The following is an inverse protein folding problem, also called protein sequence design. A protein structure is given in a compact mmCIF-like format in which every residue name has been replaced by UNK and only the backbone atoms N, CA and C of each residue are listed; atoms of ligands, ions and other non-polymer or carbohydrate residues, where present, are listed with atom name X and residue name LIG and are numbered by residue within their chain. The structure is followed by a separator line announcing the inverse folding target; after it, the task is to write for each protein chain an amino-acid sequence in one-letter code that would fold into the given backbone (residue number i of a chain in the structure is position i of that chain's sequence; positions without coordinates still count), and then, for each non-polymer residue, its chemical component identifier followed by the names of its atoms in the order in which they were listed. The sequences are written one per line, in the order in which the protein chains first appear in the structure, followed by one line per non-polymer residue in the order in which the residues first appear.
data_IF_512720717081
#
_entry.id   IF_512720717081
#
_cell.length_a   1.000
_cell.length_b   1.000
_cell.length_c   1.000
_cell.angle_alpha   90.00
_cell.angle_beta   90.00
_cell.angle_gamma   90.00
#
_symmetry.space_group_name_H-M   'P 1'
#
loop_
_entity.id
_entity.type
_entity.pdbx_description
1 polymer ?
#
# COMPACT_ATOMS: atom_id res chain seq x y z
N UNK A 1 18.43 4.65 5.14
CA UNK A 1 16.80 4.40 5.29
C UNK A 1 16.73 3.33 6.50
N UNK A 2 15.91 3.37 7.40
CA UNK A 2 15.58 2.62 8.43
C UNK A 2 15.62 1.25 7.52
N UNK A 3 16.54 0.23 8.22
CA UNK A 3 16.52 -1.20 7.43
C UNK A 3 15.11 -1.79 7.68
N UNK A 4 14.91 -1.95 5.98
CA UNK A 4 13.55 -2.29 5.81
C UNK A 4 14.43 -3.59 4.52
N UNK A 5 12.92 -4.15 3.86
CA UNK A 5 13.62 -5.53 2.92
C UNK A 5 12.65 -4.74 2.19
N UNK A 6 12.83 -4.04 0.68
CA UNK A 6 12.24 -2.96 -0.20
C UNK A 6 11.81 -4.13 -1.45
N UNK A 7 12.40 -5.56 -1.61
CA UNK A 7 12.20 -6.21 -2.85
C UNK A 7 10.90 -7.81 -2.10
N UNK A 8 10.43 -8.03 -3.01
CA UNK A 8 9.41 -8.73 -3.19
C UNK A 8 10.25 -10.62 -3.40
N UNK A 9 10.08 -11.58 -2.15
CA UNK A 9 10.22 -12.77 -2.31
C UNK A 9 12.15 -12.67 -2.22
N UNK A 10 13.09 -13.42 -3.35
CA UNK A 10 14.54 -13.46 -3.50
C UNK A 10 14.83 -12.52 -4.54
N UNK A 11 13.71 -11.37 -5.16
CA UNK A 11 14.38 -10.63 -5.75
C UNK A 11 15.16 -9.34 -4.88
N UNK A 12 15.91 -9.04 -5.84
CA UNK A 12 17.07 -7.78 -5.06
C UNK A 12 17.00 -6.25 -6.41
N UNK A 13 15.56 -6.27 -6.60
CA UNK A 13 15.18 -5.31 -7.74
C UNK A 13 14.50 -3.62 -7.20
N UNK A 14 14.13 -3.63 -5.85
CA UNK A 14 13.93 -2.73 -4.85
C UNK A 14 12.32 -2.28 -5.14
N UNK A 15 11.79 -3.14 -6.03
CA UNK A 15 10.64 -2.72 -6.30
C UNK A 15 9.60 -1.84 -5.16
N UNK A 16 9.43 -2.43 -4.18
CA UNK A 16 8.35 -2.08 -3.47
C UNK A 16 9.35 -0.47 -3.03
N UNK A 17 10.37 -0.43 -2.56
CA UNK A 17 10.55 1.41 -2.77
C UNK A 17 10.13 2.08 -4.22
N UNK A 18 10.39 1.54 -4.96
CA UNK A 18 10.30 1.94 -6.44
C UNK A 18 8.59 2.57 -6.52
N UNK A 19 8.01 1.51 -6.25
CA UNK A 19 6.27 1.82 -6.17
C UNK A 19 6.08 2.78 -4.98
N UNK A 20 6.85 2.76 -4.31
CA UNK A 20 6.63 3.40 -2.69
C UNK A 20 6.68 4.92 -3.28
N UNK A 21 8.00 5.47 -3.73
CA UNK A 21 8.15 6.76 -4.44
C UNK A 21 7.19 7.44 -4.88
N UNK A 22 7.14 6.43 -6.26
CA UNK A 22 6.16 6.99 -7.03
C UNK A 22 4.28 7.10 -6.56
N UNK A 23 3.87 6.49 -5.98
CA UNK A 23 2.86 6.42 -5.65
C UNK A 23 3.00 7.77 -4.64
N UNK A 24 3.90 7.73 -3.87
CA UNK A 24 4.17 9.21 -2.56
C UNK A 24 4.38 10.28 -3.30
N UNK A 25 4.92 10.32 -4.51
CA UNK A 25 5.17 11.48 -5.28
C UNK A 25 3.85 12.03 -5.96
N UNK A 26 3.43 11.28 -6.52
CA UNK A 26 1.66 11.41 -7.23
C UNK A 26 1.19 11.81 -6.36
N UNK A 27 0.84 11.43 -4.65
CA UNK A 27 0.18 12.09 -3.41
C UNK A 27 0.60 13.38 -3.09
N UNK A 28 1.78 13.97 -3.28
CA UNK A 28 1.92 15.15 -3.03
C UNK A 28 2.07 15.95 -3.91
N UNK A 29 2.23 15.49 -5.08
CA UNK A 29 1.70 16.48 -6.59
C UNK A 29 0.36 16.58 -5.96
N UNK A 30 -0.97 15.69 -5.69
CA UNK A 30 -1.98 16.05 -5.90
C UNK A 30 -2.18 17.20 -4.75
N UNK A 31 -1.91 16.75 -3.30
CA UNK A 31 -1.80 17.67 -2.65
C UNK A 31 -1.05 19.01 -2.51
N UNK A 32 -0.53 19.66 -3.67
CA UNK A 32 0.13 20.57 -3.95
C UNK A 32 1.05 20.89 -2.78
N UNK A 33 2.06 19.50 -2.29
CA UNK A 33 3.12 19.73 -1.51
C UNK A 33 4.37 19.39 -2.18
N UNK A 34 4.50 19.88 -2.88
CA UNK A 34 6.10 20.12 -4.00
C UNK A 34 6.46 21.42 -3.88
N UNK A 35 7.53 21.57 -3.36
CA UNK A 35 8.24 22.90 -3.08
C UNK A 35 8.68 23.28 -4.53
N UNK A 36 8.13 23.71 -5.34
CA UNK A 36 8.96 24.45 -7.09
C UNK A 36 9.30 25.70 -6.66
N UNK A 37 11.18 25.62 -7.53
CA UNK A 37 11.13 26.92 -7.68
C UNK A 37 11.70 27.06 -9.36
N UNK A 38 12.08 28.24 -9.51
CA UNK A 38 12.75 28.00 -10.69
C UNK A 38 14.17 27.25 -10.86
N UNK A 39 14.86 26.61 -9.90
CA UNK A 39 16.34 26.54 -9.47
C UNK A 39 16.01 24.88 -8.84
N UNK A 40 15.03 24.45 -8.37
CA UNK A 40 14.94 23.13 -7.72
C UNK A 40 13.44 22.94 -7.57
N UNK A 41 13.29 21.64 -7.39
CA UNK A 41 11.80 20.84 -6.98
C UNK A 41 12.14 19.85 -5.90
N UNK A 42 11.93 19.88 -4.86
CA UNK A 42 11.64 19.06 -3.36
C UNK A 42 10.43 18.75 -3.03
N UNK A 43 10.26 17.35 -2.52
CA UNK A 43 9.33 16.54 -1.99
C UNK A 43 9.83 15.67 -0.76
N UNK A 44 8.94 15.73 0.29
CA UNK A 44 9.00 14.61 1.43
C UNK A 44 8.50 13.70 1.15
N UNK A 45 9.42 12.65 1.25
CA UNK A 45 9.55 11.02 1.08
C UNK A 45 8.46 10.40 1.80
N UNK A 46 8.34 10.88 2.85
CA UNK A 46 7.91 10.00 4.27
C UNK A 46 8.74 9.38 4.69
N UNK A 47 10.30 8.55 4.43
CA UNK A 47 10.82 8.21 4.43
C UNK A 47 11.95 8.56 5.82
N UNK A 48 12.72 7.66 6.84
CA UNK A 48 13.41 8.28 7.47
C UNK A 48 14.74 7.42 7.22
N UNK A 49 16.04 8.63 7.52
CA UNK A 49 17.33 7.32 7.46
C UNK A 49 17.32 6.84 8.65
N UNK A 50 18.30 5.67 8.92
CA UNK A 50 18.70 5.62 10.20
C UNK A 50 19.02 5.97 11.55
N UNK A 51 19.11 7.21 11.67
CA UNK A 51 18.90 8.34 12.89
C UNK A 51 17.51 8.74 12.90
N UNK A 52 16.40 8.09 12.16
CA UNK A 52 14.94 9.40 12.06
C UNK A 52 15.03 10.54 11.46
N UNK A 53 15.85 10.83 10.76
CA UNK A 53 16.11 12.12 10.19
C UNK A 53 14.73 11.89 9.06
N UNK A 54 13.85 12.31 8.56
CA UNK A 54 13.03 12.41 7.28
C UNK A 54 13.93 12.70 5.90
N UNK A 55 13.52 12.28 4.67
CA UNK A 55 14.17 12.15 3.41
C UNK A 55 13.12 12.61 2.53
N UNK A 56 14.35 13.86 1.99
CA UNK A 56 13.77 14.77 0.94
C UNK A 56 14.19 14.37 -0.33
N UNK A 57 13.46 14.17 -1.83
CA UNK A 57 14.38 14.21 -2.99
C UNK A 57 14.23 15.20 -3.48
N UNK A 58 15.40 15.72 -3.91
CA UNK A 58 15.84 16.75 -4.60
C UNK A 58 15.80 16.76 -6.29
N UNK A 59 15.24 17.89 -6.59
CA UNK A 59 15.56 17.81 -8.15
C UNK A 59 16.58 19.43 -8.74
N UNK A 60 16.95 19.18 -9.79
CA UNK A 60 17.28 20.43 -10.33
C UNK A 60 17.07 20.09 -12.06
N UNK A 61 16.77 21.28 -12.77
CA UNK A 61 16.69 21.98 -13.78
C UNK A 61 17.69 20.59 -14.61
N UNK A 62 16.72 19.40 -15.54
CA UNK A 62 17.56 18.97 -16.78
C UNK A 62 18.05 19.68 -17.69
N UNK A 63 19.27 19.12 -17.87
CA UNK A 63 20.10 20.63 -18.55
C UNK A 63 20.31 19.83 -20.03
N UNK A 64 19.86 18.28 -20.18
CA UNK A 64 19.89 18.00 -21.54
C UNK A 64 18.23 18.65 -22.01
N UNK A 65 19.17 18.67 -23.39
CA UNK A 65 17.73 19.48 -24.36
C UNK A 65 16.61 18.18 -24.85
N UNK A 66 15.16 18.28 -24.89
CA UNK A 66 13.99 17.99 -25.41
C UNK A 66 13.77 16.30 -23.88
N UNK A 67 14.04 16.68 -22.54
CA UNK A 67 14.06 15.95 -21.33
C UNK A 67 12.89 16.67 -20.77
N UNK A 68 12.95 15.63 -19.83
CA UNK A 68 11.65 16.61 -18.18
C UNK A 68 12.02 17.31 -17.90
N UNK A 69 11.58 18.51 -17.53
CA UNK A 69 12.22 19.64 -16.74
C UNK A 69 13.17 19.37 -15.63
N UNK A 70 12.95 18.34 -14.86
CA UNK A 70 13.17 17.87 -13.18
C UNK A 70 14.32 16.69 -13.84
N UNK A 71 15.56 16.65 -13.08
CA UNK A 71 16.18 15.58 -13.11
C UNK A 71 16.43 15.39 -11.73
N UNK A 72 16.45 14.14 -11.11
CA UNK A 72 17.37 13.57 -9.96
C UNK A 72 17.99 14.37 -9.48
N UNK A 73 18.57 15.16 -8.91
CA UNK A 73 20.10 15.40 -7.97
C UNK A 73 20.15 14.37 -6.89
N UNK A 74 19.41 14.11 -6.19
CA UNK A 74 19.72 12.80 -5.01
C UNK A 74 18.62 12.98 -3.68
N UNK A 75 19.15 12.67 -2.83
CA UNK A 75 18.28 12.33 -1.29
C UNK A 75 18.66 13.11 -0.14
N UNK A 76 17.80 13.90 0.40
CA UNK A 76 18.32 14.67 1.17
C UNK A 76 17.83 14.86 2.55
N UNK A 77 18.61 15.11 3.74
CA UNK A 77 18.15 15.53 5.10
C UNK A 77 17.87 16.77 5.53
N UNK A 78 16.92 17.02 6.25
CA UNK A 78 16.47 18.60 6.67
C UNK A 78 17.90 19.17 6.63
N UNK A 79 18.99 19.19 7.40
CA UNK A 79 20.23 19.86 7.57
C UNK A 79 20.95 20.09 6.26
N UNK A 80 21.10 18.95 5.28
CA UNK A 80 21.26 19.39 4.13
C UNK A 80 20.68 20.45 3.44
N UNK A 81 19.56 20.54 3.53
CA UNK A 81 18.55 21.75 2.60
C UNK A 81 18.59 22.85 3.84
N UNK A 82 18.87 22.72 4.98
CA UNK A 82 19.43 23.73 5.74
C UNK A 82 20.48 24.80 5.33
N UNK A 83 21.69 23.89 5.70
CA UNK A 83 22.57 24.50 4.67
C UNK A 83 22.85 24.91 3.53
N UNK A 84 21.64 24.74 2.53
CA UNK A 84 21.37 25.29 1.47
C UNK A 84 20.45 26.62 1.52
N UNK A 85 20.08 27.12 2.62
CA UNK A 85 19.35 27.82 2.56
C UNK A 85 17.92 27.69 2.63
N UNK A 86 17.47 26.71 2.28
CA UNK A 86 16.00 26.21 2.23
C UNK A 86 15.45 25.78 3.33
N UNK A 87 14.39 26.89 3.98
CA UNK A 87 13.94 26.51 5.07
C UNK A 87 12.40 26.18 5.11
N UNK A 88 11.76 26.34 4.07
CA UNK A 88 10.31 26.29 4.54
C UNK A 88 10.10 24.75 3.30
N UNK A 89 10.82 23.42 4.48
CA UNK A 89 10.40 22.40 3.86
C UNK A 89 9.19 22.00 3.55
N UNK A 90 9.01 21.12 2.20
CA UNK A 90 7.63 20.76 1.69
C UNK A 90 7.19 19.86 2.92
N UNK A 91 5.78 19.63 3.28
CA UNK A 91 5.10 18.54 3.88
C UNK A 91 5.07 16.92 3.62
N UNK A 92 4.60 16.07 4.70
CA UNK A 92 4.59 14.69 3.64
C UNK A 92 3.68 14.28 3.17
N UNK A 93 3.39 13.69 2.47
CA UNK A 93 1.73 13.07 1.82
C UNK A 93 1.11 12.68 3.27
N UNK A 94 -0.54 12.95 3.17
CA UNK A 94 -1.18 12.50 4.23
C UNK A 94 -2.61 11.93 3.61
N UNK A 95 -2.26 10.17 3.69
CA UNK A 95 -3.24 9.40 3.26
C UNK A 95 -4.34 9.14 3.90
N UNK A 96 -4.00 9.95 5.45
CA UNK A 96 -5.31 9.21 6.23
C UNK A 96 -5.68 10.78 6.79
N UNK A 97 -6.37 11.54 7.48
CA UNK A 97 -7.32 12.29 8.22
C UNK A 97 -7.53 11.98 9.74
N UNK A 98 -8.53 10.67 9.82
CA UNK A 98 -8.62 10.67 10.85
C UNK A 98 -8.09 9.11 11.45
N UNK A 99 -7.35 9.00 12.59
CA UNK A 99 -6.11 7.66 12.66
C UNK A 99 -7.42 6.48 12.31
N UNK A 100 -8.72 7.09 13.36
CA UNK A 100 -9.50 5.86 13.45
C UNK A 100 -10.16 5.04 12.11
N UNK A 101 -10.31 5.59 11.10
CA UNK A 101 -9.99 4.95 9.69
C UNK A 101 -9.42 4.15 9.56
N UNK A 102 -8.26 3.70 9.93
CA UNK A 102 -7.40 2.53 10.21
C UNK A 102 -7.11 1.37 10.61
N UNK A 103 -8.76 1.59 11.70
CA UNK A 103 -8.87 -0.07 12.32
C UNK A 103 -10.51 -0.33 11.86
N UNK A 104 -9.96 -1.36 11.33
CA UNK A 104 -10.96 -2.70 10.78
C UNK A 104 -12.15 -3.03 12.13
N UNK A 105 -13.50 -2.71 11.73
CA UNK A 105 -14.13 -2.96 12.42
C UNK A 105 -14.43 -4.78 12.00
N UNK A 106 -14.36 -5.48 13.34
CA UNK A 106 -14.78 -6.45 13.20
C UNK A 106 -16.17 -7.39 13.84
N UNK A 107 -16.93 -6.01 14.13
CA UNK A 107 -18.12 -6.69 14.56
C UNK A 107 -19.66 -6.57 13.15
N UNK A 108 -18.36 -5.99 12.18
CA UNK A 108 -19.06 -5.67 10.71
C UNK A 108 -19.41 -6.63 9.91
N UNK A 109 -20.19 -7.30 8.95
CA UNK A 109 -19.96 -8.27 8.58
C UNK A 109 -19.58 -8.08 6.79
N UNK A 110 -18.79 -9.20 6.14
CA UNK A 110 -17.91 -8.82 4.87
C UNK A 110 -18.79 -9.76 4.06
N UNK A 111 -19.23 -8.58 3.02
CA UNK A 111 -20.01 -9.17 1.73
C UNK A 111 -19.05 -9.36 0.44
N UNK A 112 -18.73 -10.83 -0.04
CA UNK A 112 -17.62 -10.33 -1.27
C UNK A 112 -18.58 -9.89 -1.96
N UNK A 113 -17.93 -9.56 -3.38
CA UNK A 113 -18.38 -9.61 -4.78
C UNK A 113 -17.94 -10.46 -5.38
N UNK A 114 -18.65 -11.90 -5.74
CA UNK A 114 -18.19 -13.17 -6.32
C UNK A 114 -17.92 -12.72 -7.97
N UNK A 115 -18.97 -11.98 -8.56
CA UNK A 115 -18.51 -12.03 -10.24
C UNK A 115 -17.19 -11.38 -10.43
N UNK A 116 -17.34 -9.85 -9.69
CA UNK A 116 -16.07 -9.28 -9.97
C UNK A 116 -14.48 -10.08 -9.62
N UNK A 117 -14.91 -11.30 -8.40
CA UNK A 117 -13.75 -11.89 -7.67
C UNK A 117 -13.18 -12.94 -8.89
N UNK A 118 -14.36 -13.84 -9.28
CA UNK A 118 -14.33 -15.07 -10.39
C UNK A 118 -14.38 -14.94 -12.03
N UNK A 119 -15.10 -14.01 -12.00
CA UNK A 119 -15.40 -13.67 -13.58
C UNK A 119 -14.72 -13.01 -14.08
N UNK A 120 -14.17 -12.20 -13.49
CA UNK A 120 -13.21 -10.80 -14.47
C UNK A 120 -11.80 -11.66 -14.44
N UNK A 121 -11.78 -11.47 -15.54
CA UNK A 121 -10.52 -12.70 -16.25
C UNK A 121 -9.02 -11.96 -15.41
N UNK A 122 -8.90 -10.75 -14.80
CA UNK A 122 -7.95 -10.30 -14.25
C UNK A 122 -7.72 -11.03 -12.81
N UNK A 123 -8.74 -10.60 -12.35
CA UNK A 123 -8.65 -10.92 -10.92
C UNK A 123 -8.79 -12.47 -10.84
N UNK A 124 -9.63 -13.18 -11.70
CA UNK A 124 -9.51 -15.01 -11.79
C UNK A 124 -8.47 -15.33 -11.83
N UNK A 125 -7.49 -14.56 -12.84
CA UNK A 125 -6.04 -15.11 -13.00
C UNK A 125 -5.39 -14.79 -12.16
N UNK A 126 -5.25 -14.52 -10.62
CA UNK A 126 -4.93 -14.16 -9.39
C UNK A 126 -5.47 -15.57 -8.47
N UNK A 127 -6.68 -15.79 -8.45
CA UNK A 127 -6.87 -17.14 -8.06
C UNK A 127 -5.37 -18.23 -8.29
N UNK A 128 -5.52 -19.48 -7.17
CA UNK A 128 -4.81 -20.43 -7.55
C UNK A 128 -5.52 -21.35 -8.46
N UNK A 129 -4.79 -21.95 -9.34
CA UNK A 129 -5.22 -22.63 -10.34
C UNK A 129 -6.42 -23.56 -9.91
N UNK A 130 -6.11 -24.75 -8.73
CA UNK A 130 -7.07 -25.43 -8.45
C UNK A 130 -8.73 -25.20 -8.00
N UNK A 131 -8.29 -23.76 -7.15
CA UNK A 131 -9.25 -23.09 -7.14
C UNK A 131 -9.95 -22.38 -8.08
N UNK A 132 -9.05 -21.61 -8.86
CA UNK A 132 -9.66 -21.14 -10.32
C UNK A 132 -10.84 -21.98 -10.95
N UNK A 133 -10.30 -23.16 -11.23
CA UNK A 133 -10.98 -24.46 -12.30
C UNK A 133 -11.92 -25.11 -11.33
N UNK A 134 -11.94 -24.68 -10.08
CA UNK A 134 -13.38 -25.53 -9.01
C UNK A 134 -14.57 -25.19 -8.99
N UNK A 135 -16.12 -26.06 -9.32
CA UNK A 135 -17.08 -25.65 -9.40
C UNK A 135 -17.72 -25.36 -7.89
N UNK A 136 -16.97 -25.55 -6.85
CA UNK A 136 -16.73 -25.97 -5.88
C UNK A 136 -16.38 -23.80 -5.00
N UNK A 137 -15.84 -23.24 -5.78
CA UNK A 137 -14.83 -22.29 -5.35
C UNK A 137 -15.75 -20.79 -4.14
N UNK A 138 -16.69 -21.02 -4.76
CA UNK A 138 -17.66 -20.15 -3.76
C UNK A 138 -17.58 -20.60 -2.61
N UNK A 139 -18.41 -22.19 -2.03
CA UNK A 139 -18.45 -22.95 -1.10
C UNK A 139 -16.60 -22.73 -0.11
N UNK A 140 -15.53 -22.96 -1.06
CA UNK A 140 -14.13 -22.69 -0.76
C UNK A 140 -13.83 -21.06 -0.06
N UNK A 141 -14.30 -20.27 -0.69
CA UNK A 141 -14.18 -18.86 -0.09
C UNK A 141 -14.89 -18.61 0.55
N UNK A 142 -16.00 -19.16 1.33
CA UNK A 142 -16.82 -18.99 2.23
C UNK A 142 -16.30 -19.53 3.28
N UNK A 143 -15.67 -20.73 3.19
CA UNK A 143 -15.05 -21.39 4.05
C UNK A 143 -13.90 -20.43 4.46
N UNK A 144 -12.82 -20.32 4.06
CA UNK A 144 -11.75 -19.31 4.30
C UNK A 144 -12.12 -17.75 4.83
N UNK A 145 -13.36 -17.41 4.39
CA UNK A 145 -14.02 -15.78 4.88
C UNK A 145 -13.95 -16.75 6.09
N UNK A 146 -14.76 -17.54 6.75
CA UNK A 146 -14.81 -17.82 8.16
C UNK A 146 -13.93 -18.03 9.26
N UNK A 147 -13.19 -18.57 8.53
CA UNK A 147 -11.53 -18.82 8.95
C UNK A 147 -10.96 -17.36 9.53
N UNK A 148 -11.06 -16.39 8.69
CA UNK A 148 -10.23 -14.86 8.42
C UNK A 148 -11.18 -14.22 9.62
N UNK A 149 -12.48 -14.71 9.32
CA UNK A 149 -13.11 -13.82 10.51
C UNK A 149 -12.97 -14.24 12.27
N UNK A 150 -12.22 -15.61 12.33
CA UNK A 150 -12.06 -15.94 13.31
C UNK A 150 -10.47 -15.69 13.93
N UNK A 151 -9.29 -15.50 12.63
CA UNK A 151 -8.27 -14.58 12.71
C UNK A 151 -8.33 -13.45 13.09
N UNK A 152 -9.59 -12.66 12.62
CA UNK A 152 -9.54 -11.27 13.17
C UNK A 152 -10.26 -11.12 14.65
N UNK A 153 -10.98 -11.77 15.34
CA UNK A 153 -11.22 -12.15 16.49
C UNK A 153 -10.17 -12.51 17.54
N UNK A 154 -9.49 -13.18 17.00
CA UNK A 154 -7.56 -13.33 17.63
C UNK A 154 -6.98 -12.62 17.16
N UNK A 155 -6.59 -11.84 16.21
CA UNK A 155 -5.85 -10.55 16.62
C UNK A 155 -5.99 -9.33 15.53
N UNK A 156 -6.66 -8.16 16.09
CA UNK A 156 -7.33 -7.04 14.98
C UNK A 156 -6.22 -6.83 14.05
N UNK A 157 -5.32 -6.56 14.68
CA UNK A 157 -3.63 -6.67 13.07
C UNK A 157 -4.05 -7.34 12.37
N UNK A 158 -4.60 -8.36 12.45
CA UNK A 158 -4.82 -9.34 10.77
C UNK A 158 -5.13 -8.76 9.76
N UNK A 159 -6.14 -7.13 10.12
CA UNK A 159 -6.46 -7.01 8.72
C UNK A 159 -5.58 -5.84 8.53
N UNK A 160 -5.15 -5.50 7.66
CA UNK A 160 -4.11 -4.58 7.47
C UNK A 160 -4.31 -3.10 6.73
N UNK A 161 -4.01 -2.08 6.97
CA UNK A 161 -5.20 -0.89 5.91
C UNK A 161 -4.01 -0.62 4.74
N UNK A 162 -4.86 -0.28 3.79
CA UNK A 162 -4.43 0.21 2.54
C UNK A 162 -4.98 1.25 1.99
N UNK A 163 -3.82 2.35 1.43
CA UNK A 163 -4.03 2.97 0.36
C UNK A 163 -4.61 3.05 -0.78
N UNK A 164 -5.75 3.04 -1.62
CA UNK A 164 -6.11 2.90 -2.64
C UNK A 164 -7.26 3.78 -2.98
N UNK A 165 -7.13 4.53 -4.58
CA UNK A 165 -8.06 5.67 -5.26
C UNK A 165 -8.40 6.14 -4.53
N UNK A 166 -7.77 7.25 -3.74
CA UNK A 166 -8.10 7.98 -2.28
C UNK A 166 -8.65 7.58 -1.45
N UNK A 167 -9.03 6.38 -1.28
CA UNK A 167 -9.72 6.44 0.24
C UNK A 167 -8.54 4.93 1.03
N UNK A 168 -9.13 4.33 2.00
CA UNK A 168 -8.79 3.99 3.16
C UNK A 168 -9.79 2.00 2.69
N UNK A 169 -8.69 1.23 2.36
CA UNK A 169 -9.61 -0.29 2.18
C UNK A 169 -8.67 -1.03 3.10
N UNK A 170 -9.31 -2.33 3.03
CA UNK A 170 -8.44 -2.81 4.51
C UNK A 170 -8.71 -4.44 3.52
N UNK A 171 -7.03 -5.08 3.99
CA UNK A 171 -6.59 -6.44 3.30
C UNK A 171 -6.71 -7.11 4.30
N UNK A 172 -7.29 -8.47 4.12
CA UNK A 172 -7.52 -9.55 5.07
C UNK A 172 -7.06 -10.89 4.44
N UNK A 173 -6.72 -11.75 5.01
CA UNK A 173 -6.20 -13.04 4.45
C UNK A 173 -7.10 -14.06 3.70
N UNK A 174 -6.71 -14.88 2.83
CA UNK A 174 -7.74 -15.53 1.86
C UNK A 174 -6.45 -16.84 1.97
N UNK A 175 -7.18 -17.66 3.02
CA UNK A 175 -6.27 -19.41 2.63
C UNK A 175 -7.25 -19.99 2.05
N UNK A 176 -7.10 -20.89 0.69
CA UNK A 176 -7.51 -21.41 -0.08
C UNK A 176 -7.36 -22.86 0.08
N UNK A 177 -5.49 -22.93 0.29
CA UNK A 177 -5.66 -24.12 -0.08
C UNK A 177 -4.83 -24.67 1.61
N UNK A 178 -4.12 -24.17 1.86
CA UNK A 178 -3.49 -24.23 3.16
C UNK A 178 -4.17 -23.37 4.23
N UNK A 179 -4.81 -23.53 5.49
CA UNK A 179 -5.02 -22.82 6.51
C UNK A 179 -4.17 -21.93 7.05
N UNK A 180 -2.85 -22.06 7.34
CA UNK A 180 -1.77 -21.03 7.86
C UNK A 180 -1.27 -20.96 6.68
N UNK A 181 -1.65 -20.38 5.27
CA UNK A 181 -0.99 -19.65 4.53
C UNK A 181 -2.04 -19.17 3.74
N UNK A 182 -2.26 -17.62 3.79
CA UNK A 182 -3.05 -17.05 2.63
C UNK A 182 -2.56 -16.93 1.25
N UNK A 183 -2.92 -17.11 0.25
CA UNK A 183 -2.91 -17.58 -1.36
C UNK A 183 -3.60 -15.79 -1.73
N UNK A 184 -4.17 -14.96 -1.13
CA UNK A 184 -4.60 -13.68 -1.59
C UNK A 184 -4.89 -12.79 -0.42
N UNK A 185 -4.76 -11.74 -0.96
CA UNK A 185 -5.71 -10.47 0.13
C UNK A 185 -6.75 -10.09 -0.41
N UNK A 186 -7.54 -10.30 0.45
CA UNK A 186 -9.09 -9.83 -0.26
C UNK A 186 -9.52 -8.12 0.16
N UNK A 187 -9.39 -7.17 -0.93
CA UNK A 187 -9.66 -5.90 -0.27
C UNK A 187 -11.18 -5.58 0.41
N UNK A 188 -11.54 -4.75 1.23
CA UNK A 188 -12.13 -4.89 1.98
C UNK A 188 -12.89 -3.45 1.91
N UNK A 189 -13.84 -2.66 1.77
CA UNK A 189 -14.26 -1.28 1.51
C UNK A 189 -15.32 -1.28 2.18
N UNK A 190 -15.11 -0.21 3.60
CA UNK A 190 -16.41 0.02 4.43
C UNK A 190 -17.40 0.72 3.77
N UNK A 191 -18.96 0.08 3.86
CA UNK A 191 -19.65 0.79 3.29
C UNK A 191 -20.55 2.06 3.68
N UNK A 192 -20.83 2.81 2.75
CA UNK A 192 -20.60 4.75 3.17
C UNK A 192 -21.85 5.04 4.06
N UNK A 193 -22.87 3.62 4.52
CA UNK A 193 -23.82 3.57 5.73
C UNK A 193 -23.15 3.19 7.03
N UNK A 194 -21.41 2.72 6.85
CA UNK A 194 -21.05 2.05 7.86
C UNK A 194 -21.20 1.03 8.15
N UNK A 195 -22.16 0.58 7.84
CA UNK A 195 -22.77 -1.05 8.51
C UNK A 195 -22.12 -2.26 8.15
N UNK A 196 -21.03 -2.18 6.82
CA UNK A 196 -20.67 -3.60 6.58
C UNK A 196 -18.84 -3.01 5.43
N UNK A 197 -18.52 -4.36 5.58
CA UNK A 197 -17.68 -4.07 4.72
C UNK A 197 -17.82 -5.25 2.95
N UNK A 198 -17.47 -4.38 1.73
CA UNK A 198 -17.71 -4.85 0.67
C UNK A 198 -16.07 -5.76 0.55
N UNK A 199 -15.96 -6.66 0.32
CA UNK A 199 -14.66 -7.36 -0.33
C UNK A 199 -14.85 -7.85 -1.91
N UNK A 200 -14.27 -6.27 -2.04
CA UNK A 200 -14.43 -6.04 -3.79
C UNK A 200 -13.22 -7.15 -4.56
N UNK A 201 -12.32 -7.25 -4.43
CA UNK A 201 -11.48 -7.80 -5.11
C UNK A 201 -10.10 -8.83 -4.15
N UNK A 202 -9.56 -10.04 -5.23
CA UNK A 202 -8.69 -10.55 -4.23
C UNK A 202 -7.38 -10.14 -5.02
N UNK A 203 -6.56 -9.04 -4.28
CA UNK A 203 -5.25 -9.30 -4.46
C UNK A 203 -4.04 -10.26 -4.53
N UNK A 204 -2.91 -10.49 -5.15
CA UNK A 204 -1.94 -11.14 -4.89
C UNK A 204 -0.83 -10.34 -3.41
N UNK A 205 -0.75 -11.23 -3.01
CA UNK A 205 0.04 -10.79 -1.62
C UNK A 205 1.49 -9.63 -2.33
N UNK A 206 2.12 -9.50 -3.42
CA UNK A 206 2.76 -8.68 -3.84
C UNK A 206 1.93 -7.40 -3.57
N UNK A 207 1.02 -7.44 -4.48
CA UNK A 207 0.35 -6.07 -4.52
C UNK A 207 -0.31 -5.27 -3.65
N UNK A 208 -0.71 -5.87 -2.49
CA UNK A 208 -1.39 -6.66 -1.25
C UNK A 208 -0.09 -5.16 -0.46
N UNK A 209 0.98 -6.21 -0.20
CA UNK A 209 1.98 -5.27 -0.02
C UNK A 209 2.55 -3.64 -0.19
N UNK A 210 2.54 -3.81 -1.57
CA UNK A 210 2.77 -2.70 -1.98
C UNK A 210 1.90 -1.67 -1.64
N UNK A 211 0.82 -1.82 -2.03
CA UNK A 211 -0.32 -0.88 -1.60
C UNK A 211 -0.39 -0.38 -0.14
N UNK A 212 -0.44 -1.64 0.63
CA UNK A 212 -0.57 -1.25 2.14
C UNK A 212 1.01 -0.63 2.87
N UNK A 213 2.26 -0.92 1.70
CA UNK A 213 3.31 -0.12 2.46
C UNK A 213 3.54 1.53 2.33
N UNK A 214 2.52 1.78 1.44
CA UNK A 214 2.43 3.05 1.68
C UNK A 214 1.50 4.31 2.83
N UNK A 215 1.43 3.45 3.06
CA UNK A 215 0.43 3.65 5.14
C UNK A 215 1.76 3.43 5.99
N UNK A 216 2.29 2.49 6.03
CA UNK A 216 3.44 2.02 7.37
C UNK A 216 4.44 0.72 6.49
N UNK A 217 5.07 0.65 7.57
CA UNK A 217 6.26 -0.65 7.38
C UNK A 217 5.12 -2.01 7.98
N UNK A 218 5.02 -2.72 7.38
CA UNK A 218 3.69 -3.73 7.89
C UNK A 218 4.78 -4.80 8.43
N UNK A 219 4.16 -4.96 9.83
CA UNK A 219 4.15 -6.31 10.80
C UNK A 219 2.82 -6.67 11.07
N UNK A 220 3.17 -8.10 9.99
CA UNK A 220 1.94 -9.05 9.87
C UNK A 220 2.53 -10.56 9.80
N UNK A 221 1.63 -11.51 10.73
CA UNK A 221 2.01 -12.93 10.28
C UNK A 221 1.83 -13.28 8.87
N UNK A 222 1.24 -12.68 8.15
CA UNK A 222 0.60 -13.28 6.95
C UNK A 222 1.18 -12.33 5.49
N UNK A 223 1.67 -11.34 6.02
CA UNK A 223 1.56 -10.80 4.61
C UNK A 223 3.39 -9.94 5.14
N UNK A 224 4.00 -10.58 4.32
CA UNK A 224 5.31 -10.52 4.39
C UNK A 224 6.31 -10.08 3.26
N UNK A 225 6.87 -9.18 2.68
CA UNK A 225 8.06 -9.00 1.40
C UNK A 225 8.39 -9.74 0.93
#
# INVERSE_FOLDING_TARGET
MVPEKWSFGSTEDNGILKGYLEHTFQRVYEEGKILETDNYAIFNTGLFNRYYQPVYVYFIPNLVPDRQRWFLEGFYTEYNLLKAGIVDLPERAEYVQNPAELVFDIGLDIVPQYEHIFEEAENSQRLPETIRNSVMKVQLFDGALRQTKRMLEADYRTAIPQYYNHGIQFLIPVCLQDPAKADLALACVKTEDGNKYLGRTCLTLKMAYHNARLLAKIHSSWLCP
#
